data_IF_901108167978
#
_entry.id   IF_901108167978
#
_cell.length_a   1.000
_cell.length_b   1.000
_cell.length_c   1.000
_cell.angle_alpha   90.00
_cell.angle_beta   90.00
_cell.angle_gamma   90.00
#
_symmetry.space_group_name_H-M   'P 1'
#
loop_
_entity.id
_entity.type
_entity.pdbx_description
1 polymer ?
#
# COMPACT_ATOMS: atom_id res chain seq x y z
N UNK A 1 22.76 -14.04 -5.69
CA UNK A 1 24.15 -13.80 -5.02
C UNK A 1 23.51 -13.50 -4.10
N UNK A 2 23.88 -13.61 -2.80
CA UNK A 2 23.65 -12.96 -1.39
C UNK A 2 24.67 -11.36 -1.10
N UNK A 3 23.68 -10.72 -1.77
CA UNK A 3 24.30 -9.35 -1.41
C UNK A 3 24.41 -9.44 0.21
N UNK A 4 25.26 -8.89 0.81
CA UNK A 4 25.08 -8.54 2.25
C UNK A 4 24.58 -7.52 2.43
N UNK A 5 23.71 -7.52 3.34
CA UNK A 5 22.78 -6.78 3.61
C UNK A 5 23.64 -5.48 4.69
N UNK A 6 23.84 -4.40 4.99
CA UNK A 6 24.43 -4.17 6.15
C UNK A 6 23.67 -4.26 7.35
N UNK A 7 23.79 -4.82 8.80
CA UNK A 7 23.45 -5.09 9.88
C UNK A 7 22.11 -4.36 9.70
N UNK A 8 20.84 -4.50 9.79
CA UNK A 8 20.04 -3.75 10.36
C UNK A 8 19.78 -3.18 11.90
N UNK A 9 20.03 -2.02 12.10
CA UNK A 9 19.36 -1.91 13.51
C UNK A 9 18.27 -2.84 14.36
N UNK A 10 18.72 -2.73 15.58
CA UNK A 10 17.69 -3.41 16.34
C UNK A 10 16.08 -3.04 16.38
N UNK A 11 15.24 -3.31 16.64
CA UNK A 11 13.73 -3.06 16.61
C UNK A 11 13.71 -2.47 17.92
N UNK A 12 13.80 -0.82 18.53
CA UNK A 12 13.90 -0.74 20.20
C UNK A 12 12.72 0.05 20.36
N UNK A 13 12.07 -0.10 21.12
CA UNK A 13 10.88 1.02 21.50
C UNK A 13 12.08 2.08 22.76
N UNK A 14 11.28 3.70 22.12
CA UNK A 14 11.81 4.51 22.97
C UNK A 14 10.45 4.85 23.58
N UNK A 15 10.40 4.49 24.95
CA UNK A 15 8.89 4.79 25.30
C UNK A 15 9.19 4.57 26.75
N UNK A 16 8.55 5.39 27.69
CA UNK A 16 8.53 5.51 29.46
C UNK A 16 7.96 4.42 29.87
N UNK A 17 7.11 4.17 29.10
CA UNK A 17 5.81 3.30 29.28
C UNK A 17 6.22 1.47 29.60
N UNK A 18 6.19 1.18 30.25
CA UNK A 18 6.12 -0.32 30.91
C UNK A 18 5.30 -1.32 31.06
N UNK A 19 5.19 -2.21 30.00
CA UNK A 19 3.84 -3.54 30.15
C UNK A 19 3.10 -3.60 31.92
N UNK A 20 1.57 -3.25 31.27
CA UNK A 20 1.16 -3.66 33.09
C UNK A 20 -0.32 -3.79 32.75
N UNK A 21 -1.16 -4.02 34.11
CA UNK A 21 -2.02 -5.12 33.76
C UNK A 21 -2.07 -6.07 33.29
N UNK A 22 -2.87 -6.83 32.03
CA UNK A 22 -3.00 -8.05 31.93
C UNK A 22 -1.61 -8.33 30.40
N UNK A 23 -0.77 -6.67 30.27
CA UNK A 23 -0.20 -6.90 28.94
C UNK A 23 1.21 -7.75 28.79
N UNK A 24 1.84 -7.93 30.12
CA UNK A 24 3.30 -8.99 30.47
C UNK A 24 2.79 -10.37 29.34
N UNK A 25 1.27 -11.16 30.01
CA UNK A 25 0.62 -12.07 30.14
C UNK A 25 0.24 -12.22 28.43
N UNK A 26 -0.08 -11.24 28.27
CA UNK A 26 -0.66 -11.59 26.27
C UNK A 26 0.80 -11.34 25.50
N UNK A 27 1.34 -10.60 26.16
CA UNK A 27 2.79 -9.90 25.45
C UNK A 27 3.64 -11.72 25.50
N UNK A 28 4.09 -12.55 26.35
CA UNK A 28 4.46 -14.17 26.70
C UNK A 28 3.90 -14.28 25.87
N UNK A 29 2.20 -14.76 26.31
CA UNK A 29 1.45 -15.87 25.30
C UNK A 29 1.71 -15.68 23.48
N UNK A 30 1.72 -14.45 23.06
CA UNK A 30 1.78 -14.04 21.67
C UNK A 30 3.45 -14.20 21.35
N UNK A 31 4.31 -14.13 21.80
CA UNK A 31 5.76 -14.69 21.46
C UNK A 31 6.21 -15.96 21.35
N UNK A 32 5.58 -16.51 22.43
CA UNK A 32 5.82 -18.27 23.09
C UNK A 32 5.21 -18.96 21.55
N UNK A 33 3.90 -18.01 21.05
CA UNK A 33 3.17 -19.33 19.85
C UNK A 33 3.65 -18.89 18.38
N UNK A 34 4.61 -17.19 18.33
CA UNK A 34 5.01 -17.27 17.09
C UNK A 34 6.36 -18.22 17.03
N UNK A 35 7.44 -18.25 18.74
CA UNK A 35 8.37 -19.09 18.39
C UNK A 35 7.88 -20.87 17.87
N UNK A 36 6.86 -20.95 18.87
CA UNK A 36 6.09 -22.59 18.48
C UNK A 36 5.46 -22.60 16.69
N UNK A 37 5.74 -21.97 16.00
CA UNK A 37 5.36 -21.47 14.70
C UNK A 37 3.69 -21.50 14.79
N UNK A 38 2.75 -20.90 15.33
CA UNK A 38 1.57 -21.06 15.12
C UNK A 38 1.31 -19.58 14.28
N UNK A 39 0.49 -20.37 13.11
CA UNK A 39 0.00 -19.27 11.98
C UNK A 39 -0.92 -18.30 12.39
N UNK A 40 -1.71 -18.48 13.24
CA UNK A 40 -2.74 -17.49 13.94
C UNK A 40 -2.93 -17.70 15.08
N UNK A 41 -2.95 -16.29 15.38
CA UNK A 41 -3.13 -16.32 17.31
C UNK A 41 -4.02 -15.22 17.27
N UNK A 42 -5.30 -15.02 18.77
CA UNK A 42 -5.94 -13.64 18.68
C UNK A 42 -5.37 -13.29 20.23
N UNK A 43 -5.34 -11.46 19.47
CA UNK A 43 -5.66 -10.54 21.06
C UNK A 43 -6.71 -9.42 21.34
N UNK A 44 -7.53 -10.49 22.17
CA UNK A 44 -8.58 -10.07 22.56
C UNK A 44 -8.25 -8.87 23.58
N UNK A 45 -8.77 -7.67 23.36
CA UNK A 45 -8.07 -7.00 24.08
C UNK A 45 -9.51 -5.60 24.17
N UNK A 46 -9.84 -5.01 25.20
CA UNK A 46 -10.67 -4.33 25.31
C UNK A 46 -9.95 -2.61 24.71
N UNK A 47 -11.19 -1.70 24.38
CA UNK A 47 -10.92 -0.37 23.96
C UNK A 47 -9.94 0.21 25.04
N UNK A 48 -9.10 0.89 25.13
CA UNK A 48 -8.07 1.32 26.37
C UNK A 48 -6.69 0.72 26.92
N UNK A 49 -7.08 -0.80 26.56
CA UNK A 49 -6.21 -1.73 27.74
C UNK A 49 -4.62 -1.31 26.64
N UNK A 50 -4.60 -0.46 25.79
CA UNK A 50 -2.94 -0.60 25.50
C UNK A 50 -2.10 -1.56 24.09
N UNK A 51 -3.44 -1.98 23.20
CA UNK A 51 -3.24 -2.95 22.14
C UNK A 51 -2.11 -2.52 21.50
N UNK A 52 -2.09 -1.35 20.88
CA UNK A 52 -0.57 -0.75 20.43
C UNK A 52 0.72 -1.29 20.84
N UNK A 53 0.55 -0.56 22.11
CA UNK A 53 1.90 -0.95 23.02
C UNK A 53 2.02 -2.94 23.01
N UNK A 54 1.12 -3.66 23.31
CA UNK A 54 1.23 -4.97 23.00
C UNK A 54 1.72 -5.43 22.05
N UNK A 55 1.19 -4.83 20.57
CA UNK A 55 2.03 -4.97 19.19
C UNK A 55 3.46 -4.77 19.69
N UNK A 56 3.19 -3.84 19.76
CA UNK A 56 5.00 -2.93 19.72
C UNK A 56 5.53 -3.55 20.87
N UNK A 57 5.32 -4.01 21.54
CA UNK A 57 6.39 -5.08 22.47
C UNK A 57 6.73 -6.40 21.94
N UNK A 58 5.95 -6.60 20.82
CA UNK A 58 5.96 -8.60 20.53
C UNK A 58 6.87 -7.75 19.25
N UNK A 59 6.53 -7.05 18.55
CA UNK A 59 7.79 -6.72 17.74
C UNK A 59 9.06 -6.78 18.22
N UNK A 60 9.24 -5.84 19.35
CA UNK A 60 10.38 -5.38 19.92
C UNK A 60 11.24 -6.62 20.22
N UNK A 61 10.13 -7.85 20.89
CA UNK A 61 11.14 -8.86 21.37
C UNK A 61 11.28 -10.23 20.74
N UNK A 62 10.51 -9.84 19.52
CA UNK A 62 10.99 -10.88 17.76
C UNK A 62 11.43 -10.89 17.25
N UNK A 63 12.04 -9.27 17.00
CA UNK A 63 12.96 -8.55 16.06
C UNK A 63 13.06 -8.92 14.71
N UNK A 64 11.50 -9.19 14.35
CA UNK A 64 11.07 -9.81 12.89
C UNK A 64 10.21 -8.13 12.37
N UNK A 65 10.47 -8.15 10.68
CA UNK A 65 9.88 -7.31 10.04
C UNK A 65 7.88 -7.56 10.63
N UNK A 66 7.86 -6.25 10.47
CA UNK A 66 6.15 -6.33 10.89
C UNK A 66 5.18 -5.52 10.11
N UNK A 67 4.18 -6.08 9.67
CA UNK A 67 2.88 -5.40 8.94
C UNK A 67 1.73 -4.95 9.91
N UNK A 68 1.34 -3.89 10.20
CA UNK A 68 0.07 -3.51 10.82
C UNK A 68 -0.77 -3.68 9.68
N UNK A 69 -2.08 -4.27 9.55
CA UNK A 69 -2.85 -4.04 8.70
C UNK A 69 -3.90 -3.07 9.23
N UNK A 70 -4.63 -1.77 8.79
CA UNK A 70 -5.61 -1.39 9.30
C UNK A 70 -6.99 -1.62 8.22
N UNK A 71 -8.53 -1.23 8.66
CA UNK A 71 -9.61 -0.75 7.79
C UNK A 71 -9.45 0.07 6.78
N UNK A 72 -9.08 0.94 7.33
CA UNK A 72 -9.31 2.30 6.72
C UNK A 72 -8.11 3.12 7.04
N UNK A 73 -7.90 4.55 6.26
CA UNK A 73 -6.38 5.28 6.32
C UNK A 73 -6.37 5.92 7.55
N UNK A 74 -7.77 6.66 7.82
CA UNK A 74 -7.85 7.23 9.78
C UNK A 74 -7.21 6.21 10.97
N UNK A 75 -7.17 5.19 10.59
CA UNK A 75 -6.50 4.08 11.89
C UNK A 75 -5.36 3.93 11.43
N UNK A 76 -4.91 3.65 10.23
CA UNK A 76 -3.76 3.49 9.60
C UNK A 76 -2.36 5.02 9.91
N UNK A 77 -2.83 5.96 10.07
CA UNK A 77 -2.25 6.96 9.88
C UNK A 77 -2.06 6.63 11.53
N UNK A 78 -3.45 6.86 12.59
CA UNK A 78 -2.73 7.35 13.99
C UNK A 78 -2.52 5.69 13.84
N UNK A 79 -1.97 4.34 13.97
CA UNK A 79 -1.22 3.05 14.44
C UNK A 79 0.23 3.85 13.58
N UNK A 80 0.32 4.39 12.32
CA UNK A 80 1.39 4.65 11.42
C UNK A 80 2.23 5.82 12.98
N UNK A 81 1.62 6.94 12.96
CA UNK A 81 2.03 7.73 14.15
C UNK A 81 2.38 7.31 15.65
N UNK A 82 1.99 6.06 16.10
CA UNK A 82 2.21 5.74 17.48
C UNK A 82 3.39 4.77 17.13
N UNK A 83 3.47 3.75 16.11
CA UNK A 83 4.43 3.21 15.54
C UNK A 83 5.68 4.17 15.24
N UNK A 84 5.76 4.97 14.83
CA UNK A 84 7.13 6.47 14.55
C UNK A 84 7.24 6.85 15.59
N UNK A 85 6.26 6.81 16.77
CA UNK A 85 6.82 7.26 18.60
C UNK A 85 7.64 6.18 19.04
N UNK A 86 7.17 5.13 18.94
CA UNK A 86 7.92 3.88 19.51
C UNK A 86 9.02 3.27 19.39
N UNK A 87 8.93 3.56 17.49
CA UNK A 87 10.35 3.47 17.06
C UNK A 87 11.36 4.06 16.35
N UNK A 88 11.26 5.47 16.99
CA UNK A 88 11.98 6.67 16.29
C UNK A 88 13.34 6.09 16.03
N UNK A 89 14.08 5.32 15.56
CA UNK A 89 14.92 4.83 15.05
C UNK A 89 15.00 3.63 13.72
N UNK A 90 13.95 3.31 13.57
CA UNK A 90 13.48 2.22 12.84
C UNK A 90 12.73 2.45 11.63
N UNK A 91 12.69 1.90 10.71
CA UNK A 91 11.92 1.82 9.52
C UNK A 91 10.33 1.73 9.45
N UNK A 92 9.66 2.81 9.93
CA UNK A 92 8.49 3.02 10.33
C UNK A 92 7.51 3.29 9.18
N UNK A 93 6.84 2.49 7.95
CA UNK A 93 6.78 3.05 6.42
C UNK A 93 5.25 3.09 6.61
N UNK A 94 4.73 3.78 5.96
CA UNK A 94 2.94 3.88 5.64
C UNK A 94 2.70 3.30 3.89
N UNK A 95 1.79 2.30 4.06
CA UNK A 95 1.29 1.51 2.86
C UNK A 95 -0.31 1.88 2.62
N UNK A 96 -0.82 2.77 2.14
CA UNK A 96 -2.42 2.96 1.91
C UNK A 96 -2.89 3.54 0.58
N UNK A 97 -4.05 3.41 0.06
CA UNK A 97 -4.27 4.28 -1.19
C UNK A 97 -3.32 5.61 -1.12
N UNK A 98 -3.45 5.86 -2.18
CA UNK A 98 -2.48 6.83 -2.65
C UNK A 98 -3.33 8.08 -3.59
N UNK A 99 -4.74 7.45 -3.40
CA UNK A 99 -5.90 9.04 -4.52
C UNK A 99 -6.55 9.58 -2.87
N UNK A 100 -6.54 10.66 -3.07
CA UNK A 100 -7.22 11.57 -2.18
C UNK A 100 -8.99 11.52 -2.60
N UNK A 101 -9.04 11.79 -4.01
CA UNK A 101 -10.28 11.53 -4.80
C UNK A 101 -10.03 10.08 -5.63
N UNK A 102 -10.97 8.99 -5.48
CA UNK A 102 -11.35 7.97 -6.92
C UNK A 102 -12.34 7.77 -6.91
N UNK A 103 -12.71 7.68 -7.99
CA UNK A 103 -14.07 7.67 -8.59
C UNK A 103 -13.74 6.49 -9.72
N UNK A 104 -14.00 4.77 -9.35
CA UNK A 104 -13.71 3.88 -10.30
C UNK A 104 -14.58 4.07 -11.57
N UNK A 105 -13.87 3.46 -12.87
CA UNK A 105 -14.92 3.53 -14.05
C UNK A 105 -15.83 2.27 -13.61
N UNK A 106 -16.99 2.67 -14.13
CA UNK A 106 -18.18 1.97 -13.99
C UNK A 106 -19.34 2.66 -15.36
N UNK A 107 -20.31 1.38 -15.69
CA UNK A 107 -21.50 1.62 -16.52
C UNK A 107 -22.20 1.07 -16.20
N UNK A 108 -23.72 1.87 -16.04
CA UNK A 108 -24.81 1.93 -15.60
C UNK A 108 -25.72 1.19 -17.24
N UNK A 109 -25.69 0.06 -17.13
CA UNK A 109 -26.55 -0.66 -18.25
C UNK A 109 -28.46 0.02 -18.55
N UNK A 110 -28.81 0.42 -17.39
CA UNK A 110 -29.93 0.41 -17.57
C UNK A 110 -30.39 2.00 -17.55
N UNK A 111 -29.23 3.05 -17.58
CA UNK A 111 -29.47 4.53 -18.36
C UNK A 111 -28.89 4.88 -18.65
N UNK A 112 -27.59 3.63 -19.69
CA UNK A 112 -26.95 3.75 -20.44
C UNK A 112 -25.51 4.82 -20.48
N UNK A 113 -25.37 4.51 -18.88
CA UNK A 113 -24.36 5.67 -18.41
C UNK A 113 -23.28 5.56 -18.35
N UNK A 114 -21.58 6.12 -18.84
CA UNK A 114 -21.02 5.39 -18.56
C UNK A 114 -20.13 6.57 -17.88
N UNK A 115 -19.60 5.90 -16.73
CA UNK A 115 -18.81 6.57 -15.53
C UNK A 115 -17.22 6.61 -16.20
N UNK A 116 -16.79 7.70 -16.14
CA UNK A 116 -15.43 7.93 -16.71
C UNK A 116 -14.66 7.79 -15.33
N UNK A 117 -13.42 6.85 -14.91
CA UNK A 117 -12.35 7.04 -14.67
C UNK A 117 -11.83 8.61 -13.99
N UNK A 118 -12.04 9.10 -12.67
CA UNK A 118 -11.67 10.35 -12.39
C UNK A 118 -10.75 9.72 -10.97
N UNK A 119 -9.81 10.74 -10.41
CA UNK A 119 -8.65 10.35 -9.37
C UNK A 119 -7.29 11.69 -9.63
N UNK A 120 -7.50 11.65 -8.63
CA UNK A 120 -6.61 12.74 -7.57
C UNK A 120 -5.39 12.02 -6.91
N UNK A 121 -4.00 11.94 -7.41
CA UNK A 121 -2.93 10.77 -6.60
C UNK A 121 -2.76 12.40 -5.09
N UNK A 122 -2.15 12.15 -4.49
CA UNK A 122 -1.59 12.32 -3.06
C UNK A 122 0.07 11.65 -3.35
N UNK A 123 1.00 13.11 -3.75
CA UNK A 123 2.12 12.94 -4.03
C UNK A 123 3.25 12.39 -2.42
N UNK A 124 2.53 12.81 -1.33
CA UNK A 124 3.09 12.24 -0.25
C UNK A 124 3.00 11.11 0.38
N UNK A 125 1.52 10.45 0.05
CA UNK A 125 1.51 9.09 0.06
C UNK A 125 2.43 8.66 -0.93
N UNK A 126 1.94 8.40 -2.57
CA UNK A 126 2.99 8.05 -3.35
C UNK A 126 4.45 7.73 -2.88
N UNK A 127 5.14 8.70 -2.52
CA UNK A 127 6.13 8.99 -2.15
C UNK A 127 6.56 8.36 -0.76
N UNK A 128 5.34 8.06 0.10
CA UNK A 128 5.51 6.77 1.80
C UNK A 128 5.24 5.40 1.23
N UNK A 129 4.74 5.68 -0.21
CA UNK A 129 4.24 3.71 -1.00
C UNK A 129 5.79 3.50 -1.75
N UNK A 130 6.55 3.94 -2.10
CA UNK A 130 7.95 3.90 -2.42
C UNK A 130 8.51 3.64 -1.64
N UNK A 131 8.66 4.83 -0.27
CA UNK A 131 9.73 4.76 0.90
C UNK A 131 9.46 2.70 1.61
N UNK A 132 7.91 2.62 1.92
CA UNK A 132 7.98 1.39 2.25
C UNK A 132 8.42 -0.16 1.64
N UNK A 133 7.97 -0.23 0.34
CA UNK A 133 8.45 -1.16 -1.02
C UNK A 133 10.43 -1.25 -1.03
N UNK A 134 10.61 -0.15 -0.97
CA UNK A 134 12.17 0.10 -0.79
C UNK A 134 12.39 -0.75 0.79
N UNK A 135 12.22 -0.02 1.82
CA UNK A 135 12.41 -0.67 2.92
C UNK A 135 12.35 -2.24 3.17
N UNK A 136 11.11 -2.36 2.89
CA UNK A 136 10.86 -4.10 2.84
C UNK A 136 12.01 -5.01 2.06
N UNK A 137 12.93 -4.41 1.07
CA UNK A 137 13.73 -4.98 0.04
C UNK A 137 15.50 -4.88 1.26
N UNK A 138 15.45 -3.57 1.13
CA UNK A 138 16.89 -2.95 1.99
C UNK A 138 17.22 -3.13 3.45
N UNK A 139 15.88 -3.01 4.37
CA UNK A 139 15.76 -3.54 5.59
C UNK A 139 15.05 -4.91 6.42
N UNK A 140 15.46 -4.70 7.13
CA UNK A 140 15.13 -6.14 8.35
C UNK A 140 14.46 -5.45 9.38
N UNK A 141 14.95 -4.02 9.87
CA UNK A 141 13.85 -3.21 11.13
C UNK A 141 12.64 -2.41 10.87
N UNK A 142 12.21 -3.15 9.82
CA UNK A 142 10.58 -2.91 9.13
C UNK A 142 9.41 -2.91 9.82
N UNK A 143 8.66 -1.97 9.85
CA UNK A 143 7.11 -1.88 10.71
C UNK A 143 6.36 -0.81 9.36
N UNK A 144 5.76 -2.11 8.24
CA UNK A 144 4.76 -1.02 7.29
C UNK A 144 2.91 -1.35 8.17
N UNK A 145 2.71 0.17 8.01
CA UNK A 145 0.90 0.13 8.68
C UNK A 145 0.40 0.27 7.11
N UNK A 146 -0.01 -0.50 6.68
CA UNK A 146 -1.24 -0.50 5.54
C UNK A 146 -2.24 -0.89 5.73
N UNK A 147 -3.29 0.00 4.69
CA UNK A 147 -4.22 -0.40 4.61
C UNK A 147 -5.39 -1.31 3.75
N UNK A 148 -6.34 -1.61 3.36
CA UNK A 148 -6.50 -2.55 2.45
C UNK A 148 -6.02 -2.40 1.15
N UNK A 149 -5.49 -1.51 0.60
CA UNK A 149 -5.07 -1.20 -0.53
C UNK A 149 -3.57 -2.30 -0.81
N UNK A 150 -3.02 -2.36 0.07
CA UNK A 150 -2.03 -3.45 0.24
C UNK A 150 -2.82 -5.29 -0.52
N UNK A 151 -3.92 -5.13 -0.51
CA UNK A 151 -4.09 -6.14 -1.13
C UNK A 151 -4.52 -6.16 -2.96
N UNK A 152 -4.25 -5.15 -3.38
CA UNK A 152 -4.41 -4.50 -4.75
C UNK A 152 -2.87 -4.79 -5.70
N UNK A 153 -3.09 -4.68 -6.78
CA UNK A 153 -1.99 -5.47 -7.17
C UNK A 153 -0.53 -3.88 -7.74
N UNK A 154 0.45 -4.44 -7.32
CA UNK A 154 1.47 -3.43 -7.40
C UNK A 154 2.45 -4.39 -8.75
N UNK A 155 3.70 -3.52 -9.12
CA UNK A 155 4.62 -4.03 -9.89
C UNK A 155 4.82 -5.17 -9.39
N UNK A 156 5.87 -6.13 -9.89
CA UNK A 156 6.07 -7.51 -9.24
C UNK A 156 7.45 -7.33 -8.41
N UNK A 157 8.17 -8.09 -7.89
CA UNK A 157 9.03 -7.66 -7.02
C UNK A 157 10.38 -8.07 -7.64
N UNK A 158 10.69 -9.17 -8.76
CA UNK A 158 11.22 -8.99 -9.39
C UNK A 158 11.91 -8.17 -10.95
N UNK A 159 10.40 -7.35 -11.03
CA UNK A 159 10.76 -6.74 -12.36
C UNK A 159 11.17 -5.00 -11.32
N UNK A 160 10.68 -4.87 -10.10
CA UNK A 160 11.08 -3.58 -9.30
C UNK A 160 12.83 -4.44 -8.86
N UNK A 161 12.63 -4.94 -8.25
CA UNK A 161 14.36 -5.45 -8.23
C UNK A 161 15.21 -5.44 -9.61
N UNK A 162 15.20 -5.95 -10.52
CA UNK A 162 15.77 -6.50 -11.35
C UNK A 162 15.58 -4.81 -12.41
N UNK A 163 14.83 -3.65 -12.11
CA UNK A 163 14.86 -2.15 -12.33
C UNK A 163 15.62 -1.02 -11.28
N UNK A 164 16.59 -1.46 -11.14
CA UNK A 164 17.55 -0.68 -10.30
C UNK A 164 18.62 -0.29 -10.92
N UNK A 165 19.23 0.94 -10.44
CA UNK A 165 20.66 1.11 -10.96
C UNK A 165 21.83 0.93 -10.13
N UNK A 166 22.26 1.12 -9.71
CA UNK A 166 23.47 1.03 -8.31
C UNK A 166 24.56 1.23 -9.10
N UNK A 167 25.14 2.73 -8.63
CA UNK A 167 26.64 3.06 -8.93
C UNK A 167 27.32 3.75 -7.65
N UNK A 168 28.56 3.09 -7.48
CA UNK A 168 29.60 3.91 -6.61
C UNK A 168 30.88 4.98 -6.43
N UNK A 169 31.05 5.76 -6.01
CA UNK A 169 31.96 7.45 -6.22
C UNK A 169 32.87 6.48 -6.39
N UNK A 170 34.13 7.08 -7.49
CA UNK A 170 35.19 7.01 -7.56
C UNK A 170 35.08 5.53 -8.91
N UNK A 171 34.38 5.06 -9.56
CA UNK A 171 33.92 3.79 -9.98
C UNK A 171 33.50 4.52 -11.81
N UNK A 172 33.93 4.06 -12.96
CA UNK A 172 33.92 4.33 -13.80
C UNK A 172 32.38 3.97 -14.61
N UNK A 173 31.67 5.00 -15.18
CA UNK A 173 30.25 5.31 -14.87
C UNK A 173 30.00 5.87 -16.27
N UNK A 174 29.85 5.67 -17.27
CA UNK A 174 29.73 6.36 -18.38
C UNK A 174 28.36 6.66 -18.57
N UNK A 175 28.47 8.14 -18.59
CA UNK A 175 27.43 9.65 -18.18
C UNK A 175 26.39 9.40 -18.93
N UNK A 176 25.88 8.98 -20.52
CA UNK A 176 25.01 8.72 -21.36
C UNK A 176 24.37 7.45 -20.69
N UNK A 177 25.00 6.47 -20.73
CA UNK A 177 24.52 5.78 -19.66
C UNK A 177 23.82 5.62 -18.47
N UNK A 178 24.08 6.28 -18.03
CA UNK A 178 23.83 6.96 -16.40
C UNK A 178 22.53 7.48 -16.80
N UNK A 179 22.57 8.33 -17.69
CA UNK A 179 21.04 9.26 -17.56
C UNK A 179 19.90 8.15 -18.72
N UNK A 180 20.12 7.48 -19.57
CA UNK A 180 19.53 6.28 -20.10
C UNK A 180 18.65 5.55 -19.20
N UNK A 181 19.97 4.87 -17.85
CA UNK A 181 19.26 4.17 -16.92
C UNK A 181 18.09 4.48 -16.16
N UNK A 182 18.13 6.12 -15.98
CA UNK A 182 17.62 7.36 -15.39
C UNK A 182 16.27 7.36 -16.23
N UNK A 183 16.07 7.29 -17.31
CA UNK A 183 14.90 7.27 -18.22
C UNK A 183 14.36 5.93 -18.05
N UNK A 184 15.23 4.87 -17.92
CA UNK A 184 14.16 3.56 -18.18
C UNK A 184 14.07 3.17 -16.88
N UNK A 185 14.46 3.74 -15.80
CA UNK A 185 13.62 3.70 -14.53
C UNK A 185 12.49 4.85 -14.04
N UNK A 186 12.11 5.52 -15.44
CA UNK A 186 11.05 6.03 -16.03
C UNK A 186 11.25 7.67 -14.81
N UNK A 187 12.51 8.05 -14.45
CA UNK A 187 12.73 9.80 -14.35
C UNK A 187 12.53 10.53 -15.08
N UNK A 188 12.19 11.66 -14.86
CA UNK A 188 12.06 12.43 -16.31
C UNK A 188 13.01 13.73 -16.16
N UNK A 189 13.76 14.14 -17.61
CA UNK A 189 14.72 15.47 -17.23
C UNK A 189 13.86 16.30 -17.23
N UNK A 190 14.01 17.19 -15.85
CA UNK A 190 13.61 18.62 -15.86
C UNK A 190 14.57 19.66 -15.65
N UNK A 191 15.16 19.84 -16.15
CA UNK A 191 16.08 21.54 -15.70
C UNK A 191 16.03 22.61 -15.32
N UNK A 192 14.86 22.82 -15.51
CA UNK A 192 13.89 24.16 -15.14
C UNK A 192 12.74 24.06 -13.67
N UNK A 193 12.28 22.82 -13.62
CA UNK A 193 11.27 22.55 -12.47
C UNK A 193 11.87 21.26 -11.75
N UNK A 194 12.84 21.31 -10.57
CA UNK A 194 13.55 19.64 -10.06
C UNK A 194 12.29 19.69 -9.05
N UNK A 195 11.94 18.62 -9.46
CA UNK A 195 10.70 18.24 -8.04
C UNK A 195 10.75 16.18 -7.99
N UNK A 196 10.07 15.58 -6.98
CA UNK A 196 10.16 14.45 -6.96
C UNK A 196 10.30 13.58 -8.41
N UNK A 197 10.96 12.90 -8.68
CA UNK A 197 10.68 11.84 -9.68
C UNK A 197 11.39 12.25 -10.98
N UNK A 198 12.43 13.74 -10.83
CA UNK A 198 13.21 13.87 -12.07
C UNK A 198 14.57 14.28 -11.61
N UNK A 199 14.82 14.14 -12.71
CA UNK A 199 16.56 14.31 -12.60
C UNK A 199 16.85 15.85 -13.72
N UNK A 200 18.12 16.32 -13.25
CA UNK A 200 18.04 17.32 -14.02
C UNK A 200 19.76 17.15 -14.24
N UNK A 201 20.53 18.21 -15.43
CA UNK A 201 21.82 18.05 -15.68
C UNK A 201 22.68 19.42 -15.97
N UNK A 202 23.02 19.45 -15.06
CA UNK A 202 24.34 20.85 -15.45
C UNK A 202 26.03 20.56 -15.57
N UNK A 203 25.66 21.12 -16.92
CA UNK A 203 27.75 20.52 -16.92
C UNK A 203 27.87 19.41 -16.65
N UNK A 204 29.06 18.99 -15.41
CA UNK A 204 29.42 17.10 -14.98
C UNK A 204 28.51 16.73 -14.27
N UNK A 205 27.53 18.08 -13.24
CA UNK A 205 26.79 17.26 -12.40
C UNK A 205 25.25 16.87 -12.51
N UNK A 206 24.76 15.79 -12.32
CA UNK A 206 23.42 15.28 -12.39
C UNK A 206 22.77 15.17 -11.13
N UNK A 207 21.96 16.12 -11.09
CA UNK A 207 20.92 16.21 -9.58
C UNK A 207 19.75 15.02 -9.78
N UNK A 208 19.18 14.21 -9.12
CA UNK A 208 18.09 12.95 -8.79
C UNK A 208 17.21 13.30 -7.78
N UNK A 209 16.17 13.74 -7.82
CA UNK A 209 15.23 13.55 -6.78
C UNK A 209 14.68 12.51 -6.99
N UNK A 210 15.08 11.50 -5.94
CA UNK A 210 14.40 9.86 -5.95
C UNK A 210 13.01 9.77 -5.32
N UNK A 211 12.48 8.75 -5.78
CA UNK A 211 10.30 8.82 -5.85
C UNK A 211 10.23 8.82 -4.45
N UNK A 212 11.40 7.88 -3.12
CA UNK A 212 11.09 7.74 -1.98
C UNK A 212 11.30 8.78 -1.05
N UNK A 213 12.03 9.94 -1.50
CA UNK A 213 12.73 11.03 -0.68
C UNK A 213 11.83 12.06 -0.50
N UNK A 214 12.17 12.60 0.57
CA UNK A 214 11.24 13.72 0.34
C UNK A 214 11.92 15.21 0.57
N UNK A 215 13.02 15.79 1.12
CA UNK A 215 13.88 16.91 1.80
C UNK A 215 15.06 16.82 1.13
N UNK A 216 15.29 15.56 0.47
CA UNK A 216 16.67 15.21 -0.05
C UNK A 216 16.83 15.22 -1.58
N UNK A 217 17.58 15.34 -2.19
CA UNK A 217 18.01 14.52 -3.52
C UNK A 217 19.42 14.55 -3.54
N UNK A 218 20.07 13.57 -4.73
CA UNK A 218 21.53 13.25 -4.81
C UNK A 218 22.17 13.91 -6.12
N UNK A 219 23.17 14.14 -5.82
CA UNK A 219 24.19 15.09 -6.45
C UNK A 219 24.90 13.97 -7.14
N UNK A 220 25.63 13.73 -8.09
CA UNK A 220 26.42 13.08 -8.86
C UNK A 220 27.34 13.83 -9.48
N UNK A 221 28.40 14.01 -9.31
CA UNK A 221 29.60 15.33 -9.77
C UNK A 221 30.83 13.62 -10.72
N UNK A 222 30.77 13.73 -11.67
CA UNK A 222 31.16 12.99 -13.18
C UNK A 222 32.12 14.30 -13.42
N UNK A 223 33.82 13.27 -13.69
CA UNK A 223 35.10 13.77 -14.41
C UNK A 223 34.76 12.81 -15.76
N UNK A 224 35.06 13.50 -16.87
CA UNK A 224 34.41 12.41 -18.07
C UNK A 224 33.68 11.32 -17.95
N UNK A 225 34.32 9.89 -17.60
CA UNK A 225 32.99 9.14 -17.53
C UNK A 225 33.46 8.14 -16.06
N UNK A 226 34.00 8.99 -15.23
CA UNK A 226 34.22 8.56 -13.84
C UNK A 226 33.61 9.53 -12.80
N UNK A 227 32.37 8.69 -12.12
CA UNK A 227 31.74 9.63 -11.00
C UNK A 227 32.55 9.20 -9.72
N UNK A 228 32.99 11.03 -9.67
CA UNK A 228 33.73 11.45 -8.70
C UNK A 228 33.51 11.30 -6.95
N UNK A 229 32.20 11.39 -7.12
CA UNK A 229 31.65 11.94 -5.88
C UNK A 229 29.95 11.90 -5.73
N UNK A 230 28.99 11.35 -5.02
CA UNK A 230 27.83 11.13 -4.42
C UNK A 230 27.39 12.13 -3.25
N UNK A 231 26.83 13.21 -3.00
CA UNK A 231 26.20 13.96 -2.45
C UNK A 231 25.01 13.65 -2.37
N UNK A 232 24.25 14.11 -0.99
CA UNK A 232 22.79 14.79 -0.69
C UNK A 232 23.21 16.20 -0.18
N UNK A 233 22.39 16.61 -0.90
CA UNK A 233 21.67 18.13 -0.89
C UNK A 233 19.82 18.10 -0.69
N UNK A 234 19.68 19.28 -0.19
CA UNK A 234 18.06 19.85 0.28
C UNK A 234 18.07 20.57 -1.05
N UNK A 235 17.61 20.02 -2.00
CA UNK A 235 16.61 20.70 -3.18
C UNK A 235 16.20 22.05 -3.20
N UNK A 236 15.75 22.29 -2.03
CA UNK A 236 15.29 23.74 -1.57
C UNK A 236 16.17 25.08 -1.64
N UNK A 237 17.06 24.79 -1.20
CA UNK A 237 17.87 25.52 -0.38
C UNK A 237 19.94 25.13 -0.96
N UNK A 238 19.73 24.24 -1.43
CA UNK A 238 21.08 23.52 -2.16
C UNK A 238 21.99 23.00 -1.36
N UNK A 239 21.65 23.30 0.01
CA UNK A 239 23.40 22.98 1.20
C UNK A 239 23.44 21.28 0.52
N UNK A 240 24.68 21.04 0.82
CA UNK A 240 25.19 20.45 0.70
C UNK A 240 25.07 19.19 1.77
N UNK A 241 24.55 18.09 1.82
CA UNK A 241 24.45 16.92 2.98
C UNK A 241 25.75 15.94 2.60
N UNK A 242 25.16 14.77 3.08
CA UNK A 242 26.13 13.47 3.67
C UNK A 242 26.90 13.23 2.53
N UNK A 243 28.18 13.23 2.41
CA UNK A 243 29.16 12.29 1.22
C UNK A 243 28.44 10.53 1.33
N UNK A 244 27.90 10.16 -0.11
CA UNK A 244 27.54 8.76 -0.05
C UNK A 244 28.50 8.03 -0.67
N UNK A 245 28.99 6.79 -0.39
CA UNK A 245 30.34 5.86 -1.29
C UNK A 245 29.14 4.78 -2.26
N UNK A 246 27.87 4.46 -2.01
CA UNK A 246 27.56 3.86 -3.10
C UNK A 246 25.60 4.18 -2.63
N UNK A 247 24.45 4.08 -3.87
CA UNK A 247 23.17 4.55 -3.79
C UNK A 247 23.16 3.48 -5.18
N UNK A 248 21.82 3.16 -4.56
CA UNK A 248 20.53 2.05 -5.84
C UNK A 248 19.84 3.22 -5.67
N UNK A 249 19.48 3.17 -7.40
CA UNK A 249 18.57 3.98 -7.59
C UNK A 249 17.13 2.85 -8.04
N UNK A 250 15.85 3.06 -7.39
CA UNK A 250 14.94 2.65 -7.69
C UNK A 250 13.91 3.47 -8.77
N UNK A 251 13.38 2.23 -9.49
CA UNK A 251 12.44 3.04 -10.12
C UNK A 251 11.07 3.96 -9.62
N UNK A 252 11.03 5.00 -10.91
CA UNK A 252 10.19 6.23 -10.02
C UNK A 252 8.41 5.75 -10.19
N UNK A 253 8.46 4.08 -10.30
CA UNK A 253 7.21 4.02 -10.20
C UNK A 253 6.88 2.63 -10.03
N UNK A 254 6.11 1.84 -9.13
CA UNK A 254 6.25 0.49 -8.84
C UNK A 254 5.53 -0.13 -10.36
N UNK A 255 4.71 0.38 -11.31
CA UNK A 255 4.00 -0.32 -12.30
C UNK A 255 5.52 -0.25 -13.96
N UNK A 256 6.76 0.04 -13.09
CA UNK A 256 8.00 -0.72 -13.92
C UNK A 256 7.96 -1.62 -15.10
N UNK A 257 8.14 -1.27 -16.45
CA UNK A 257 7.85 -2.56 -17.47
C UNK A 257 9.14 -2.37 -18.37
N UNK A 258 9.93 -2.81 -18.62
CA UNK A 258 10.89 -3.12 -19.63
C UNK A 258 10.65 -2.76 -20.93
N UNK A 259 10.96 -2.49 -22.26
CA UNK A 259 10.64 -2.48 -23.38
C UNK A 259 10.56 -3.28 -24.20
N UNK A 260 10.65 -4.13 -24.29
CA UNK A 260 10.59 -5.93 -24.65
C UNK A 260 9.29 -6.70 -23.94
N UNK A 261 9.43 -6.20 -22.67
CA UNK A 261 7.75 -6.26 -22.50
C UNK A 261 6.39 -5.79 -22.83
N UNK A 262 6.67 -4.28 -22.92
CA UNK A 262 5.93 -3.68 -23.42
C UNK A 262 5.50 -3.67 -24.73
N UNK A 263 6.86 -4.27 -25.65
CA UNK A 263 6.21 -4.75 -27.36
C UNK A 263 5.60 -6.08 -27.20
N UNK A 264 6.04 -6.78 -26.12
CA UNK A 264 5.33 -8.39 -26.34
C UNK A 264 3.89 -8.37 -25.33
N UNK A 265 3.37 -7.20 -25.03
CA UNK A 265 2.44 -6.80 -24.47
C UNK A 265 1.28 -6.44 -25.55
N UNK A 266 1.85 -5.15 -26.02
CA UNK A 266 0.80 -4.97 -27.35
C UNK A 266 0.79 -6.14 -28.40
N UNK A 267 1.72 -6.78 -28.85
CA UNK A 267 1.12 -8.23 -29.30
C UNK A 267 -0.10 -8.84 -28.86
N UNK A 268 0.60 -9.04 -28.02
CA UNK A 268 -0.91 -9.94 -27.33
C UNK A 268 -2.24 -8.90 -27.07
N UNK A 269 -2.09 -7.63 -26.58
CA UNK A 269 -3.63 -6.90 -26.84
C UNK A 269 -4.34 -7.19 -28.03
N UNK A 270 -3.02 -6.71 -28.98
CA UNK A 270 -3.85 -6.48 -30.60
C UNK A 270 -4.66 -8.11 -30.35
N UNK A 271 -4.01 -8.90 -30.24
CA UNK A 271 -4.51 -10.50 -30.58
C UNK A 271 -5.34 -10.36 -30.18
N UNK A 272 -6.12 -10.60 -28.61
CA UNK A 272 -7.28 -10.46 -28.00
C UNK A 272 -7.99 -9.22 -28.47
N UNK A 273 -7.82 -7.94 -28.71
CA UNK A 273 -8.11 -7.40 -29.33
C UNK A 273 -9.58 -7.68 -30.59
N UNK A 274 -8.68 -8.27 -31.46
CA UNK A 274 -9.40 -8.73 -32.15
C UNK A 274 -9.94 -9.98 -32.08
N UNK A 275 -9.81 -10.89 -31.59
CA UNK A 275 -10.76 -11.92 -31.09
C UNK A 275 -11.86 -11.39 -30.09
N UNK A 276 -12.53 -10.29 -29.48
CA UNK A 276 -13.13 -9.79 -28.84
C UNK A 276 -14.08 -8.87 -29.37
N UNK A 277 -13.55 -7.97 -30.42
CA UNK A 277 -14.23 -7.45 -32.04
C UNK A 277 -15.11 -8.94 -32.47
N UNK A 278 -14.61 -9.47 -33.39
CA UNK A 278 -15.00 -10.77 -33.85
C UNK A 278 -15.95 -11.28 -33.27
N UNK A 279 -15.69 -11.54 -31.97
CA UNK A 279 -17.08 -12.38 -30.81
C UNK A 279 -18.33 -11.37 -30.75
N UNK A 280 -17.86 -10.04 -30.63
CA UNK A 280 -18.87 -8.95 -30.37
C UNK A 280 -20.04 -8.84 -31.83
N UNK A 281 -19.16 -8.87 -33.07
CA UNK A 281 -19.25 -8.74 -34.38
C UNK A 281 -20.76 -10.30 -34.26
N UNK A 282 -20.14 -11.00 -34.25
CA UNK A 282 -20.43 -12.45 -33.85
C UNK A 282 -22.50 -12.97 -33.20
N UNK A 283 -21.79 -12.37 -32.35
CA UNK A 283 -22.77 -11.70 -31.77
C UNK A 283 -23.79 -10.56 -31.47
N UNK A 284 -23.57 -9.84 -32.41
CA UNK A 284 -24.44 -8.82 -32.98
C UNK A 284 -24.23 -7.38 -32.39
N UNK A 285 -23.48 -7.49 -31.28
CA UNK A 285 -23.31 -6.19 -30.36
C UNK A 285 -21.92 -5.23 -31.36
N UNK A 286 -22.72 -4.59 -32.57
CA UNK A 286 -21.82 -3.65 -33.18
C UNK A 286 -20.94 -2.29 -32.09
N UNK A 287 -22.05 -2.06 -31.74
CA UNK A 287 -22.21 -0.83 -30.97
C UNK A 287 -20.64 -1.29 -30.01
N UNK A 288 -20.87 -2.32 -29.16
CA UNK A 288 -19.37 -2.84 -28.22
C UNK A 288 -18.25 -3.32 -29.34
N UNK A 289 -18.47 -3.60 -30.23
CA UNK A 289 -17.52 -3.57 -31.09
C UNK A 289 -16.42 -2.36 -31.36
N UNK A 290 -17.12 -1.88 -32.20
CA UNK A 290 -16.97 -0.07 -32.09
C UNK A 290 -16.05 0.26 -31.12
N UNK A 291 -16.77 0.30 -29.45
CA UNK A 291 -15.84 1.00 -28.52
C UNK A 291 -15.21 0.81 -27.96
N UNK A 292 -14.88 -0.99 -27.87
CA UNK A 292 -13.76 -1.54 -27.83
C UNK A 292 -12.53 -1.53 -28.78
N UNK A 293 -12.95 -1.47 -30.05
CA UNK A 293 -11.83 -1.31 -31.17
C UNK A 293 -11.25 0.09 -31.04
N UNK A 294 -11.94 1.17 -30.75
CA UNK A 294 -11.67 2.18 -31.11
C UNK A 294 -10.67 2.83 -29.76
N UNK A 295 -11.13 2.31 -28.67
CA UNK A 295 -10.53 3.10 -27.00
C UNK A 295 -9.48 1.83 -27.02
N UNK A 296 -9.18 0.49 -27.15
CA UNK A 296 -7.88 0.01 -27.16
C UNK A 296 -7.14 0.50 -28.06
N UNK A 297 -7.29 0.34 -29.30
CA UNK A 297 -6.19 1.00 -30.56
C UNK A 297 -5.63 2.32 -30.02
N UNK A 298 -6.26 2.99 -29.32
CA UNK A 298 -6.03 4.63 -28.90
C UNK A 298 -5.21 4.04 -27.47
N UNK A 299 -5.53 3.32 -27.08
CA UNK A 299 -4.38 3.40 -25.54
C UNK A 299 -2.88 1.80 -26.42
N UNK A 300 -3.15 1.35 -27.16
CA UNK A 300 -2.13 0.92 -27.61
C UNK A 300 -1.22 1.96 -28.47
N UNK A 301 -1.85 2.94 -29.14
CA UNK A 301 -0.72 3.96 -30.13
C UNK A 301 -0.35 4.98 -28.89
N UNK A 302 -0.70 5.05 -28.03
CA UNK A 302 -0.36 5.87 -26.63
C UNK A 302 1.02 5.02 -26.11
N UNK A 303 0.93 3.75 -25.89
CA UNK A 303 1.79 2.50 -24.98
C UNK A 303 2.89 2.78 -26.00
N UNK A 304 3.17 2.51 -27.55
CA UNK A 304 3.98 2.57 -28.43
C UNK A 304 4.78 4.06 -28.22
N UNK A 305 4.17 5.16 -28.34
CA UNK A 305 4.48 6.44 -28.51
C UNK A 305 5.16 6.61 -27.15
N UNK A 306 4.50 6.43 -25.83
CA UNK A 306 4.86 6.99 -24.56
C UNK A 306 5.38 6.51 -23.56
N UNK A 307 4.96 4.83 -23.73
CA UNK A 307 5.00 4.05 -22.82
C UNK A 307 4.19 3.79 -21.96
N UNK A 308 3.57 4.38 -22.19
CA UNK A 308 2.18 5.07 -20.77
C UNK A 308 0.71 4.87 -21.52
N UNK A 309 -0.58 4.50 -20.93
CA UNK A 309 -1.87 5.46 -21.43
C UNK A 309 -2.45 5.18 -20.28
N UNK A 310 -4.12 5.93 -20.61
CA UNK A 310 -4.64 6.43 -19.13
C UNK A 310 -5.20 4.93 -19.03
N UNK A 311 -5.85 4.04 -17.55
CA UNK A 311 -6.11 3.52 -17.26
C UNK A 311 -5.02 1.76 -17.59
N UNK A 312 -3.77 2.12 -17.88
CA UNK A 312 -2.73 1.14 -18.21
C UNK A 312 -3.00 -0.12 -17.35
N UNK A 313 -3.37 0.30 -16.12
CA UNK A 313 -3.65 -0.73 -14.77
C UNK A 313 -4.54 -2.15 -15.66
N UNK A 314 -5.62 -1.69 -16.51
CA UNK A 314 -6.51 -2.55 -17.05
C UNK A 314 -5.47 -3.77 -18.03
N UNK A 315 -4.47 -3.41 -18.61
CA UNK A 315 -3.24 -3.96 -19.06
C UNK A 315 -2.26 -4.53 -18.62
N UNK A 316 -2.41 -4.90 -17.41
CA UNK A 316 -1.56 -5.33 -16.11
C UNK A 316 -0.94 -6.88 -16.22
N UNK A 317 -2.22 -7.37 -16.56
CA UNK A 317 -2.07 -8.75 -16.85
C UNK A 317 -0.55 -8.92 -18.18
N UNK A 318 -1.02 -8.24 -19.17
CA UNK A 318 0.41 -8.64 -20.46
C UNK A 318 1.19 -7.69 -19.90
N UNK A 319 1.55 -6.99 -18.86
CA UNK A 319 2.64 -5.96 -18.33
C UNK A 319 3.45 -6.45 -17.26
N UNK A 320 2.31 -7.86 -16.99
CA UNK A 320 3.26 -8.55 -15.80
C UNK A 320 3.93 -10.12 -16.43
N UNK A 321 3.18 -10.29 -17.40
CA UNK A 321 3.23 -11.58 -17.79
C UNK A 321 2.72 -12.91 -17.11
N UNK A 322 1.54 -12.24 -16.76
CA UNK A 322 1.07 -13.05 -16.09
C UNK A 322 -0.75 -14.38 -17.10
N UNK A 323 -0.49 -15.43 -16.12
CA UNK A 323 -1.51 -15.88 -17.01
C UNK A 323 -3.38 -15.31 -16.31
N UNK A 324 -4.36 -15.48 -17.34
CA UNK A 324 -5.72 -15.33 -17.28
C UNK A 324 -6.00 -15.81 -15.93
N UNK A 325 -6.16 -14.86 -14.91
CA UNK A 325 -6.89 -15.46 -13.35
C UNK A 325 -6.16 -15.32 -12.10
N UNK A 326 -4.81 -15.18 -12.80
CA UNK A 326 -3.69 -14.89 -11.91
C UNK A 326 -3.46 -14.16 -10.67
N UNK A 327 -3.45 -14.13 -9.70
CA UNK A 327 -3.20 -13.31 -8.33
C UNK A 327 -2.78 -12.24 -8.66
N UNK A 328 -2.45 -11.02 -8.66
CA UNK A 328 -1.61 -9.83 -9.27
C UNK A 328 -0.62 -9.84 -8.07
N UNK A 329 0.68 -9.52 -8.50
CA UNK A 329 1.66 -9.01 -7.41
C UNK A 329 1.46 -8.02 -6.84
N UNK A 330 1.31 -8.19 -5.33
CA UNK A 330 0.65 -7.40 -4.47
C UNK A 330 2.00 -6.92 -2.99
N UNK A 331 1.82 -6.21 -2.61
CA UNK A 331 2.59 -6.21 -1.05
C UNK A 331 3.12 -7.09 -0.30
N UNK A 332 2.23 -8.48 -0.29
CA UNK A 332 2.47 -9.22 0.24
C UNK A 332 3.69 -10.01 -0.36
N UNK A 333 4.30 -9.85 -1.92
CA UNK A 333 5.52 -10.65 -2.50
C UNK A 333 6.25 -9.86 -1.92
N UNK A 334 6.31 -8.63 -1.89
CA UNK A 334 7.97 -7.80 -1.07
C UNK A 334 7.88 -8.04 0.25
N UNK A 335 7.08 -8.86 1.24
CA UNK A 335 6.96 -8.76 2.60
C UNK A 335 8.35 -9.99 2.78
N UNK A 336 9.19 -10.02 3.62
CA UNK A 336 10.17 -10.70 3.51
C UNK A 336 8.92 -12.50 5.10
N UNK A 337 9.20 -13.69 4.56
CA UNK A 337 8.48 -14.76 4.71
C UNK A 337 8.57 -14.96 6.05
N UNK A 338 9.15 -14.38 7.14
CA UNK A 338 9.23 -14.39 8.52
C UNK A 338 8.60 -13.19 9.35
N UNK A 339 8.21 -12.20 8.53
CA UNK A 339 7.54 -11.13 8.87
C UNK A 339 5.95 -11.35 9.71
N UNK A 340 5.55 -10.58 10.64
CA UNK A 340 4.71 -11.07 11.05
C UNK A 340 3.63 -10.02 10.37
N UNK A 341 1.72 -10.39 10.59
CA UNK A 341 1.17 -9.96 10.71
C UNK A 341 0.11 -9.46 11.58
N UNK A 342 0.27 -8.22 11.60
CA UNK A 342 -1.17 -7.88 12.56
C UNK A 342 -2.49 -7.10 12.39
N UNK A 343 -3.32 -7.84 12.12
CA UNK A 343 -4.67 -7.41 11.57
C UNK A 343 -5.62 -6.47 12.64
N UNK A 344 -5.16 -5.44 12.90
CA UNK A 344 -6.27 -4.34 13.50
C UNK A 344 -7.53 -4.87 13.58
N UNK A 345 -8.50 -4.09 14.38
CA UNK A 345 -9.55 -4.13 14.43
C UNK A 345 -9.98 -5.83 13.67
N UNK A 346 -9.38 -6.84 13.29
CA UNK A 346 -9.93 -7.68 12.51
C UNK A 346 -11.11 -8.20 12.62
N UNK A 347 -11.88 -8.09 13.37
CA UNK A 347 -13.36 -8.07 12.70
C UNK A 347 -14.11 -7.06 11.99
N UNK A 348 -13.58 -6.43 11.38
CA UNK A 348 -13.77 -5.32 10.16
C UNK A 348 -13.01 -5.76 8.81
N UNK A 349 -11.50 -5.63 9.45
CA UNK A 349 -10.25 -5.94 8.47
C UNK A 349 -10.65 -7.22 7.69
N UNK A 350 -10.83 -8.12 8.15
CA UNK A 350 -11.05 -9.58 7.59
C UNK A 350 -12.36 -9.44 6.74
N UNK A 351 -13.99 -9.03 7.27
CA UNK A 351 -15.03 -9.04 6.43
C UNK A 351 -14.52 -7.89 5.19
N UNK A 352 -13.79 -6.54 5.09
CA UNK A 352 -13.16 -6.24 4.16
C UNK A 352 -12.57 -7.00 3.08
N UNK A 353 -11.70 -7.94 3.60
CA UNK A 353 -10.62 -8.40 2.51
C UNK A 353 -11.84 -9.18 1.69
N UNK A 354 -12.50 -9.68 2.48
CA UNK A 354 -13.63 -11.09 1.79
C UNK A 354 -14.49 -10.48 0.80
N UNK A 355 -14.77 -9.20 1.20
CA UNK A 355 -15.92 -7.95 -0.29
C UNK A 355 -14.93 -7.77 -0.98
N UNK A 356 -13.70 -7.10 -1.12
CA UNK A 356 -12.89 -6.26 -1.87
C UNK A 356 -12.89 -7.11 -3.35
N UNK A 357 -12.63 -8.12 -3.49
CA UNK A 357 -12.81 -8.69 -4.79
C UNK A 357 -14.54 -8.98 -5.21
N UNK A 358 -15.07 -9.35 -4.46
CA UNK A 358 -16.73 -9.38 -5.90
C UNK A 358 -17.21 -8.38 -5.87
N UNK A 359 -16.95 -6.72 -4.94
CA UNK A 359 -17.10 -5.45 -5.72
C UNK A 359 -16.67 -5.10 -7.12
N UNK A 360 -15.15 -5.29 -6.48
CA UNK A 360 -14.78 -5.27 -8.07
C UNK A 360 -15.14 -5.87 -9.06
N UNK A 361 -14.75 -7.48 -8.95
CA UNK A 361 -15.15 -7.79 -10.49
C UNK A 361 -16.81 -7.51 -10.82
N UNK A 362 -17.33 -7.40 -10.36
CA UNK A 362 -19.12 -7.46 -10.81
C UNK A 362 -19.06 -5.61 -11.64
N UNK A 363 -18.10 -4.90 -11.20
CA UNK A 363 -18.67 -3.71 -12.25
C UNK A 363 -17.45 -4.10 -13.25
N UNK A 364 -16.51 -5.00 -13.42
CA UNK A 364 -15.18 -4.89 -14.44
C UNK A 364 -16.21 -6.07 -15.33
N UNK A 365 -16.90 -6.75 -14.94
CA UNK A 365 -17.77 -7.44 -15.93
C UNK A 365 -18.77 -6.67 -16.73
N UNK A 366 -19.35 -6.00 -16.07
CA UNK A 366 -20.46 -5.03 -16.79
C UNK A 366 -19.14 -3.86 -18.10
N UNK A 367 -18.33 -3.78 -17.68
CA UNK A 367 -17.28 -2.80 -18.51
C UNK A 367 -16.99 -3.76 -19.26
N UNK A 368 -16.69 -5.07 -19.34
CA UNK A 368 -16.11 -5.96 -20.38
C UNK A 368 -17.17 -6.50 -21.62
N UNK A 369 -18.55 -6.94 -20.88
CA UNK A 369 -19.56 -7.10 -21.60
C UNK A 369 -20.61 -5.89 -22.65
N UNK A 370 -20.30 -4.56 -22.11
CA UNK A 370 -20.24 -3.72 -22.76
C UNK A 370 -19.17 -2.98 -23.91
N UNK A 371 -18.45 -3.64 -24.03
CA UNK A 371 -17.24 -2.92 -24.45
C UNK A 371 -16.44 -1.82 -24.61
N UNK A 372 -16.26 -1.61 -23.33
CA UNK A 372 -15.68 -0.17 -22.35
C UNK A 372 -14.27 -1.14 -22.18
N UNK A 373 -13.61 -2.52 -21.43
CA UNK A 373 -12.84 -3.02 -21.69
C UNK A 373 -12.90 -4.51 -21.99
N UNK A 374 -11.57 -4.68 -22.25
CA UNK A 374 -11.00 -6.16 -22.82
C UNK A 374 -11.06 -6.86 -21.45
N UNK A 375 -11.38 -8.41 -21.40
CA UNK A 375 -11.97 -9.02 -20.15
C UNK A 375 -10.51 -8.99 -19.23
N UNK A 376 -9.64 -8.75 -19.77
CA UNK A 376 -8.45 -8.95 -19.22
C UNK A 376 -7.84 -7.40 -17.54
N UNK A 377 -8.91 -6.39 -18.02
CA UNK A 377 -9.42 -5.66 -16.89
C UNK A 377 -9.54 -6.57 -15.55
N UNK A 378 -10.13 -7.38 -15.78
CA UNK A 378 -10.82 -8.25 -14.47
C UNK A 378 -9.25 -9.05 -13.69
N UNK A 379 -8.41 -9.01 -14.28
CA UNK A 379 -6.97 -9.45 -14.01
C UNK A 379 -5.98 -8.09 -12.97
N UNK A 380 -6.32 -7.65 -13.47
CA UNK A 380 -6.25 -5.96 -11.97
C UNK A 380 -7.30 -6.36 -11.27
N UNK A 381 -6.73 -6.80 -10.17
CA UNK A 381 -7.72 -6.79 -8.91
C UNK A 381 -7.34 -7.01 -7.85
N UNK A 382 -8.14 -6.79 -6.63
CA UNK A 382 -7.52 -7.03 -5.21
C UNK A 382 -7.52 -8.87 -4.87
N UNK A 383 -6.55 -9.38 -4.35
CA UNK A 383 -6.32 -10.55 -3.46
C UNK A 383 -8.15 -10.79 -3.60
N UNK A 384 -7.89 -12.31 -4.02
CA UNK A 384 -9.27 -13.31 -3.12
C UNK A 384 -8.87 -13.37 -1.68
N UNK A 385 -9.85 -13.51 -0.97
CA UNK A 385 -9.96 -13.65 0.14
C UNK A 385 -8.72 -15.07 0.98
N UNK A 386 -8.69 -16.07 -0.19
CA UNK A 386 -7.56 -17.23 -0.28
C UNK A 386 -6.68 -17.04 -0.39
N UNK A 387 -6.37 -16.51 -1.58
CA UNK A 387 -5.38 -16.63 -2.02
C UNK A 387 -4.50 -15.17 -1.06
N UNK A 388 -5.12 -14.36 -0.60
CA UNK A 388 -4.24 -13.45 0.45
C UNK A 388 -4.07 -14.03 2.19
N UNK A 389 -5.03 -15.58 2.17
CA UNK A 389 -4.82 -16.46 3.48
C UNK A 389 -3.40 -17.07 3.48
N UNK A 390 -3.19 -17.66 2.08
CA UNK A 390 -2.19 -18.26 1.56
C UNK A 390 -0.92 -17.78 1.70
N UNK A 391 -0.99 -16.04 1.52
CA UNK A 391 0.16 -15.45 1.26
C UNK A 391 0.66 -14.80 2.60
N UNK A 392 -0.38 -14.57 3.27
CA UNK A 392 0.18 -13.94 4.46
C UNK A 392 1.14 -14.66 5.45
N UNK A 393 1.96 -14.24 6.31
CA UNK A 393 2.75 -14.77 6.81
C UNK A 393 2.10 -15.06 8.63
N UNK A 394 2.70 -15.43 9.48
CA UNK A 394 2.28 -15.73 10.63
C UNK A 394 1.49 -14.68 11.18
N UNK A 395 0.48 -14.54 11.29
CA UNK A 395 -0.85 -13.12 12.02
C UNK A 395 -1.28 -13.59 13.36
N UNK A 396 -1.51 -12.28 14.01
CA UNK A 396 -1.99 -12.14 15.35
C UNK A 396 -3.10 -11.15 14.83
N UNK A 397 -4.22 -11.51 14.62
CA UNK A 397 -5.78 -10.76 14.52
C UNK A 397 -6.31 -10.27 16.44
N UNK A 398 -5.82 -8.99 16.01
CA UNK A 398 -6.08 -7.88 17.34
C UNK A 398 -7.70 -7.25 17.63
N UNK A 399 -8.26 -7.70 18.42
CA UNK A 399 -9.78 -7.07 18.46
C UNK A 399 -10.47 -6.75 19.77
N UNK A 400 -11.14 -5.87 20.18
CA UNK A 400 -11.87 -6.13 21.66
C UNK A 400 -12.92 -6.91 21.28
N UNK A 401 -13.35 -7.33 19.68
CA UNK A 401 -14.90 -8.27 19.82
C UNK A 401 -14.12 -9.01 18.35
N UNK A 402 -13.67 -10.11 18.82
CA UNK A 402 -13.18 -10.68 17.33
C UNK A 402 -14.33 -11.77 17.15
N UNK A 403 -14.41 -12.27 15.74
CA UNK A 403 -15.37 -13.15 15.24
C UNK A 403 -15.29 -14.62 15.53
N UNK A 404 -16.00 -15.44 15.08
CA UNK A 404 -15.90 -16.38 14.86
C UNK A 404 -14.69 -16.64 14.20
N UNK A 405 -14.45 -16.04 12.78
CA UNK A 405 -13.68 -16.93 12.05
C UNK A 405 -11.94 -16.79 12.52
N UNK A 406 -11.66 -15.61 13.00
CA UNK A 406 -10.47 -15.41 13.52
C UNK A 406 -10.66 -16.73 15.14
N UNK A 407 -11.50 -16.51 15.99
CA UNK A 407 -11.26 -17.47 16.87
C UNK A 407 -11.13 -18.62 16.78
N UNK A 408 -11.75 -19.08 15.52
CA UNK A 408 -11.75 -20.51 14.98
C UNK A 408 -10.37 -20.77 14.47
N UNK A 409 -9.44 -19.91 13.80
CA UNK A 409 -8.42 -20.00 13.68
C UNK A 409 -6.98 -20.20 14.24
N UNK A 410 -7.69 -19.70 15.27
CA UNK A 410 -6.45 -19.77 17.58
C UNK A 410 -7.27 -20.94 17.67
N UNK A 411 -7.67 -22.18 17.00
CA UNK A 411 -8.46 -23.32 17.66
C UNK A 411 -9.02 -22.69 19.06
N UNK A 412 -9.83 -21.52 19.51
CA UNK A 412 -10.54 -20.95 20.30
C UNK A 412 -9.54 -20.61 21.50
N UNK A 413 -8.22 -20.46 21.19
CA UNK A 413 -7.34 -19.88 22.50
C UNK A 413 -7.48 -18.65 22.11
N UNK A 414 -7.56 -17.78 22.83
CA UNK A 414 -6.96 -15.89 23.01
C UNK A 414 -6.07 -15.74 23.98
N UNK A 415 -5.25 -14.68 23.58
CA UNK A 415 -4.30 -14.06 24.67
C UNK A 415 -5.25 -12.76 24.66
N UNK A 416 -5.64 -12.86 26.38
CA UNK A 416 -6.58 -11.87 26.82
C UNK A 416 -5.67 -10.21 27.11
N UNK A 417 -6.64 -9.16 27.18
CA UNK A 417 -6.12 -7.99 27.88
C UNK A 417 -7.18 -6.95 27.74
N UNK A 418 -7.94 -7.90 29.62
CA UNK A 418 -8.79 -6.80 29.71
C UNK A 418 -9.09 -5.75 31.04
N UNK A 419 -7.54 -5.74 30.93
CA UNK A 419 -7.46 -4.72 32.40
C UNK A 419 -6.85 -3.34 31.26
N UNK A 420 -7.73 -2.09 31.85
CA UNK A 420 -6.79 -0.66 31.14
C UNK A 420 -6.01 -0.11 32.54
N UNK A 421 -4.60 0.18 32.20
CA UNK A 421 -4.00 0.75 32.83
C UNK A 421 -4.05 2.00 33.58
N UNK A 422 -4.96 2.53 32.61
CA UNK A 422 -5.40 3.87 32.68
C UNK A 422 -6.91 4.10 34.36
N UNK A 423 -6.88 2.60 34.59
CA UNK A 423 -8.38 2.90 35.22
C UNK A 423 -9.56 3.75 35.22
N UNK A 424 -9.50 3.76 33.71
CA UNK A 424 -10.73 4.14 33.27
C UNK A 424 -11.92 2.85 33.29
N UNK A 425 -13.15 3.02 33.67
CA UNK A 425 -13.90 2.54 33.57
C UNK A 425 -15.11 2.47 32.83
N UNK A 426 -15.68 1.46 32.19
CA UNK A 426 -16.72 1.76 31.40
C UNK A 426 -17.81 2.78 31.44
N UNK A 427 -18.02 3.76 30.57
CA UNK A 427 -19.53 4.73 30.92
C UNK A 427 -20.55 3.71 31.63
N UNK A 428 -21.45 4.43 31.89
CA UNK A 428 -22.76 3.98 32.49
C UNK A 428 -23.21 3.88 31.10
N UNK A 429 -24.37 3.12 30.80
CA UNK A 429 -25.21 2.81 29.80
C UNK A 429 -26.87 2.82 30.03
N UNK A 430 -27.28 4.34 29.59
CA UNK A 430 -28.43 4.32 30.21
C UNK A 430 -29.67 3.85 28.92
N UNK A 431 -31.20 3.14 28.84
CA UNK A 431 -31.54 2.30 27.97
C UNK A 431 -32.42 3.46 27.66
N UNK A 432 -32.78 3.91 26.93
CA UNK A 432 -34.34 4.52 26.87
C UNK A 432 -35.16 3.87 25.76
N UNK A 433 -36.48 4.39 25.93
CA UNK A 433 -37.10 4.16 24.50
C UNK A 433 -37.69 4.76 23.03
N UNK A 434 -37.63 4.33 22.21
CA UNK A 434 -37.37 4.87 21.28
C UNK A 434 -38.19 5.99 20.93
N UNK A 435 -39.69 5.83 21.16
CA UNK A 435 -40.92 6.89 20.96
C UNK A 435 -40.36 8.46 20.90
N UNK A 436 -39.84 8.41 21.72
CA UNK A 436 -39.12 9.98 22.36
C UNK A 436 -37.94 10.53 22.28
N UNK A 437 -36.88 9.09 21.26
CA UNK A 437 -35.69 9.85 21.60
C UNK A 437 -34.86 11.10 20.91
N UNK A 438 -35.23 11.50 19.93
CA UNK A 438 -35.01 13.05 19.58
C UNK A 438 -35.28 14.22 20.92
N UNK A 439 -36.43 14.01 21.38
CA UNK A 439 -36.78 15.17 22.31
C UNK A 439 -35.53 15.06 23.38
N UNK A 440 -35.99 13.60 23.56
CA UNK A 440 -34.91 13.48 25.37
C UNK A 440 -33.57 13.65 25.24
N UNK A 441 -33.33 13.41 23.90
CA UNK A 441 -31.53 13.42 22.80
C UNK A 441 -31.12 15.35 23.02
N UNK A 442 -32.43 15.93 22.94
CA UNK A 442 -32.39 17.36 23.13
C UNK A 442 -32.23 17.62 23.87
N UNK A 443 -32.87 17.31 25.15
CA UNK A 443 -33.44 17.97 26.70
C UNK A 443 -31.92 17.14 27.36
N UNK A 444 -31.37 16.25 27.11
CA UNK A 444 -29.64 15.65 27.54
C UNK A 444 -28.70 16.73 26.38
N UNK A 445 -28.65 16.75 25.67
CA UNK A 445 -27.77 17.79 24.95
C UNK A 445 -27.55 18.99 25.20
N UNK A 446 -28.76 19.62 25.79
CA UNK A 446 -28.80 21.04 26.67
C UNK A 446 -28.33 20.81 27.36
N UNK A 447 -29.18 20.07 28.72
CA UNK A 447 -28.30 19.88 30.20
C UNK A 447 -26.68 19.98 30.21
N UNK A 448 -26.25 18.99 29.13
CA UNK A 448 -24.99 18.88 28.92
C UNK A 448 -24.19 19.77 28.69
N UNK A 449 -24.77 20.70 27.66
CA UNK A 449 -24.11 21.82 27.05
C UNK A 449 -24.00 22.96 27.87
N UNK A 450 -24.98 23.33 28.66
CA UNK A 450 -24.94 23.94 29.89
C UNK A 450 -24.16 24.31 31.15
N UNK A 451 -23.49 22.76 31.03
CA UNK A 451 -22.44 22.90 31.94
C UNK A 451 -20.99 22.61 31.45
N UNK A 452 -20.89 23.19 30.26
CA UNK A 452 -19.89 23.54 29.05
C UNK A 452 -19.19 22.26 28.49
N UNK A 453 -19.73 21.36 28.73
CA UNK A 453 -19.10 20.27 28.39
C UNK A 453 -19.70 19.47 26.78
N UNK A 454 -19.28 18.55 26.25
CA UNK A 454 -19.66 18.15 24.58
C UNK A 454 -20.82 17.06 24.88
N UNK A 455 -21.41 17.17 23.67
CA UNK A 455 -22.15 15.81 23.70
C UNK A 455 -21.39 15.04 22.29
N UNK A 456 -21.56 13.60 21.86
CA UNK A 456 -21.24 12.97 20.92
C UNK A 456 -22.65 12.06 20.33
N UNK A 457 -23.10 12.56 19.45
CA UNK A 457 -24.44 11.58 18.76
C UNK A 457 -24.39 11.06 17.92
N UNK A 458 -24.75 9.63 17.64
CA UNK A 458 -24.22 8.78 16.82
C UNK A 458 -25.93 8.21 16.47
N UNK A 459 -26.02 7.67 14.87
CA UNK A 459 -26.82 7.56 14.60
C UNK A 459 -26.78 6.21 13.46
N UNK A 460 -27.65 5.54 13.00
CA UNK A 460 -27.21 4.07 12.46
C UNK A 460 -27.42 4.61 10.92
N UNK A 461 -28.40 5.78 10.74
CA UNK A 461 -28.67 6.16 9.24
C UNK A 461 -28.48 7.83 9.07
N UNK A 462 -28.05 8.56 7.87
CA UNK A 462 -27.66 9.80 7.40
C UNK A 462 -29.32 10.36 7.62
N UNK A 463 -30.18 9.67 7.51
CA UNK A 463 -32.07 9.98 7.79
C UNK A 463 -32.14 9.96 9.10
N UNK A 464 -31.41 9.53 10.00
CA UNK A 464 -32.12 9.62 11.44
C UNK A 464 -31.05 10.71 11.65
#
# INVERSE_FOLDING_TARGET
>A
MSTIRPASPRLAIASDFSPSGDQPTAIAQLVKGLEAGEKNQVLLGVTGSGKTFTMAKVIEQTQRPAIIFAHNKTLAAQLYSEMKHFFPNNAVEYFVSYYDYFQPEAYIAKTDTFIEKDSSINEQIDRMRHSATRALLERRDVIVVASVSCIYGIGSVETYTGMTQTVKAGSDVVQQQFLRGLTDLQYKRNDMAFVRGNFRVRGDNIDLYPAHMEDCAWRFSFFGDELESIHEFDPLTGERGAALSEVTIYANSHYVTPKPTIEKAIKQIKTDLTERVKWFEREGKLLEAQRIGQRTSFDLEMLVETGMCRGIENYSRYLTGSSPGEPPPTLFQYIPKDAILFVDESHVTLSQIRGMYHGDRSRKVVLSEHGFRLPACMDNRPLKFEEWDELRPQTICVSATPNELEIGWAGGVVAEQLIRPTGLVDPVCIVRPVGSQVDDLLMEAKAVTAKGQRVLVTTLTKRM
#
